data_IF_172643208651
#
_entry.id   IF_172643208651
#
_cell.length_a   1.000
_cell.length_b   1.000
_cell.length_c   1.000
_cell.angle_alpha   90.00
_cell.angle_beta   90.00
_cell.angle_gamma   90.00
#
_symmetry.space_group_name_H-M   'P 1'
#
loop_
_entity.id
_entity.type
_entity.pdbx_description
1 polymer ?
#
# COMPACT_ATOMS: atom_id res chain seq x y z
N UNK A 1 -17.71 2.49 -38.22
CA UNK A 1 -18.45 1.84 -37.18
C UNK A 1 -17.52 1.36 -35.93
N UNK A 2 -16.62 1.99 -35.57
CA UNK A 2 -15.54 1.32 -34.74
C UNK A 2 -16.23 0.84 -33.37
N UNK A 3 -16.38 -0.75 -33.41
CA UNK A 3 -16.51 -1.23 -32.02
C UNK A 3 -15.61 -0.83 -30.58
N UNK A 4 -16.18 0.06 -30.44
CA UNK A 4 -15.40 0.60 -29.23
C UNK A 4 -14.50 -0.31 -28.58
N UNK A 5 -13.67 -0.26 -27.82
CA UNK A 5 -12.72 -1.38 -26.67
C UNK A 5 -13.60 -1.31 -25.95
N UNK A 6 -14.63 -2.64 -25.60
CA UNK A 6 -15.32 -3.09 -24.54
C UNK A 6 -14.55 -3.43 -23.15
N UNK A 7 -14.30 -2.88 -22.73
CA UNK A 7 -13.58 -3.50 -21.21
C UNK A 7 -14.88 -3.67 -19.87
N UNK A 8 -15.10 -4.87 -20.21
CA UNK A 8 -15.96 -5.27 -19.38
C UNK A 8 -15.61 -5.81 -18.43
N UNK A 9 -16.04 -6.62 -17.13
CA UNK A 9 -15.85 -7.96 -16.47
C UNK A 9 -15.33 -9.15 -17.12
N UNK A 10 -15.81 -9.68 -18.09
CA UNK A 10 -15.83 -10.80 -18.67
C UNK A 10 -14.44 -10.80 -19.48
N UNK A 11 -14.34 -9.48 -19.99
CA UNK A 11 -12.86 -9.12 -20.70
C UNK A 11 -11.74 -9.24 -19.67
N UNK A 12 -11.64 -8.82 -18.84
CA UNK A 12 -10.76 -8.29 -17.57
C UNK A 12 -10.80 -10.13 -16.92
N UNK A 13 -11.76 -10.98 -16.78
CA UNK A 13 -11.42 -12.05 -16.39
C UNK A 13 -10.83 -13.13 -16.97
N UNK A 14 -11.46 -12.72 -18.16
CA UNK A 14 -10.60 -13.87 -18.96
C UNK A 14 -8.82 -13.59 -19.49
N UNK A 15 -8.63 -12.08 -19.75
CA UNK A 15 -7.01 -11.54 -19.52
C UNK A 15 -6.18 -12.04 -17.92
N UNK A 16 -7.00 -11.74 -17.06
CA UNK A 16 -6.61 -12.06 -15.69
C UNK A 16 -6.10 -13.54 -15.73
N UNK A 17 -7.17 -14.63 -16.04
CA UNK A 17 -6.66 -16.23 -16.07
C UNK A 17 -5.72 -16.83 -17.54
N UNK A 18 -5.31 -15.41 -18.07
CA UNK A 18 -4.79 -15.69 -18.98
C UNK A 18 -3.17 -15.78 -18.51
N UNK A 19 -2.83 -14.30 -18.09
CA UNK A 19 -2.15 -13.40 -17.12
C UNK A 19 -1.37 -14.29 -15.95
N UNK A 20 -2.46 -14.24 -15.57
CA UNK A 20 -2.38 -14.68 -13.91
C UNK A 20 -2.50 -16.08 -13.59
N UNK A 21 -2.45 -17.05 -14.04
CA UNK A 21 -3.41 -18.21 -13.78
C UNK A 21 -3.28 -18.96 -12.89
N UNK A 22 -2.52 -18.70 -11.49
CA UNK A 22 -2.51 -19.32 -10.24
C UNK A 22 -3.58 -18.46 -9.61
N UNK A 23 -3.61 -17.53 -9.89
CA UNK A 23 -5.07 -16.99 -9.17
C UNK A 23 -6.47 -17.74 -8.70
N UNK A 24 -7.09 -18.26 -7.40
CA UNK A 24 -8.29 -18.49 -7.33
C UNK A 24 -9.34 -17.94 -8.17
N UNK A 25 -10.47 -18.61 -8.40
CA UNK A 25 -12.09 -17.44 -8.76
C UNK A 25 -12.38 -16.90 -7.98
N UNK A 26 -12.07 -16.31 -6.74
CA UNK A 26 -12.50 -15.63 -5.92
C UNK A 26 -11.22 -14.67 -5.86
N UNK A 27 -10.28 -14.38 -5.60
CA UNK A 27 -9.10 -13.56 -6.49
C UNK A 27 -9.16 -13.03 -7.57
N UNK A 28 -9.50 -13.91 -8.60
CA UNK A 28 -9.62 -12.99 -9.53
C UNK A 28 -10.78 -12.47 -9.95
N UNK A 29 -12.04 -12.53 -9.20
CA UNK A 29 -13.22 -11.85 -9.59
C UNK A 29 -13.18 -10.69 -8.32
N UNK A 30 -12.34 -10.19 -7.15
CA UNK A 30 -12.22 -9.81 -6.61
C UNK A 30 -10.69 -8.41 -7.44
N UNK A 31 -10.24 -8.48 -8.07
CA UNK A 31 -9.29 -7.89 -9.08
C UNK A 31 -9.90 -7.58 -9.94
N UNK A 32 -10.65 -7.95 -10.47
CA UNK A 32 -11.62 -7.78 -11.63
C UNK A 32 -12.43 -6.88 -11.58
N UNK A 33 -13.63 -6.88 -9.94
CA UNK A 33 -14.46 -5.93 -10.12
C UNK A 33 -13.50 -5.10 -9.10
N UNK A 34 -12.46 -4.72 -8.71
CA UNK A 34 -11.84 -3.74 -8.28
C UNK A 34 -11.33 -2.68 -9.68
N UNK A 35 -10.77 -3.53 -10.47
CA UNK A 35 -9.97 -3.12 -11.35
C UNK A 35 -11.38 -2.18 -12.10
N UNK A 36 -12.61 -2.68 -12.37
CA UNK A 36 -13.56 -2.39 -13.23
C UNK A 36 -13.89 -1.34 -13.21
N UNK A 37 -14.33 -1.26 -11.36
CA UNK A 37 -14.96 -0.02 -10.29
C UNK A 37 -13.75 1.40 -10.85
N UNK A 38 -12.38 0.80 -11.00
CA UNK A 38 -11.54 1.86 -10.90
C UNK A 38 -11.34 2.44 -11.75
N UNK A 39 -11.63 1.76 -13.17
CA UNK A 39 -11.77 1.83 -14.70
C UNK A 39 -12.79 2.85 -14.91
N UNK A 40 -14.08 2.42 -14.54
CA UNK A 40 -15.07 3.15 -14.37
C UNK A 40 -15.55 4.73 -13.81
N UNK A 41 -14.55 4.48 -12.62
CA UNK A 41 -14.60 6.14 -12.34
C UNK A 41 -13.72 6.90 -13.13
N UNK A 42 -12.62 6.25 -13.41
CA UNK A 42 -11.63 7.44 -14.34
C UNK A 42 -12.76 7.80 -15.59
N UNK A 43 -13.80 6.54 -16.25
CA UNK A 43 -14.19 6.86 -17.48
C UNK A 43 -15.30 8.38 -16.62
N UNK A 44 -16.10 8.09 -15.97
CA UNK A 44 -16.86 8.89 -15.45
C UNK A 44 -16.07 10.63 -14.97
N UNK A 45 -14.48 10.68 -14.87
CA UNK A 45 -13.87 11.56 -14.72
C UNK A 45 -13.62 12.33 -16.48
N UNK A 46 -14.19 11.90 -17.35
CA UNK A 46 -13.83 12.28 -18.66
C UNK A 46 -12.84 12.02 -19.18
N UNK A 47 -11.84 10.77 -18.84
CA UNK A 47 -10.71 9.58 -19.52
C UNK A 47 -11.42 9.34 -20.76
N UNK A 48 -10.81 9.28 -21.75
CA UNK A 48 -11.06 8.82 -23.08
C UNK A 48 -10.26 7.44 -23.12
N UNK A 49 -10.80 6.94 -24.01
CA UNK A 49 -10.56 4.94 -24.57
C UNK A 49 -9.41 5.17 -24.54
N UNK A 50 -8.36 5.65 -25.02
CA UNK A 50 -7.19 5.43 -25.04
C UNK A 50 -6.34 5.56 -23.50
N UNK A 51 -6.73 6.40 -23.02
CA UNK A 51 -6.30 6.51 -21.55
C UNK A 51 -6.73 5.52 -20.50
N UNK A 52 -7.94 4.82 -20.77
CA UNK A 52 -8.20 3.59 -20.11
C UNK A 52 -8.18 2.29 -20.81
N UNK A 53 -7.71 2.64 -21.72
CA UNK A 53 -6.37 1.13 -22.66
C UNK A 53 -5.11 1.38 -21.73
N UNK A 54 -4.41 2.58 -21.69
CA UNK A 54 -3.10 2.53 -21.36
C UNK A 54 -2.99 2.29 -19.66
N UNK A 55 -3.60 2.63 -19.00
CA UNK A 55 -3.99 2.26 -17.76
C UNK A 55 -4.44 0.52 -17.51
N UNK A 56 -5.33 0.02 -17.66
CA UNK A 56 -5.18 -1.32 -18.00
C UNK A 56 -4.07 -1.82 -18.37
N UNK A 57 -3.24 -1.58 -19.55
CA UNK A 57 -2.20 -1.78 -20.06
C UNK A 57 -1.11 -2.28 -18.69
N UNK A 58 -1.42 -0.36 -17.78
CA UNK A 58 -0.32 -0.84 -16.72
C UNK A 58 -0.72 -1.72 -16.00
N UNK A 59 -1.65 -1.82 -15.34
CA UNK A 59 -2.23 -2.20 -14.41
C UNK A 59 -1.76 -4.12 -14.82
N UNK A 60 -2.36 -4.48 -15.83
CA UNK A 60 -2.05 -5.85 -16.18
C UNK A 60 -0.51 -5.88 -16.49
N UNK A 61 0.24 -5.16 -16.50
CA UNK A 61 1.90 -5.42 -16.87
C UNK A 61 2.24 -5.29 -14.82
N UNK A 62 1.93 -4.30 -14.36
CA UNK A 62 2.33 -3.88 -12.96
C UNK A 62 2.11 -5.51 -11.93
N UNK A 63 0.95 -5.64 -12.02
CA UNK A 63 0.16 -7.33 -11.51
C UNK A 63 0.96 -8.28 -11.60
N UNK A 64 0.83 -8.39 -13.15
CA UNK A 64 2.17 -9.65 -13.70
C UNK A 64 3.46 -9.55 -12.84
N UNK A 65 4.18 -8.60 -12.64
CA UNK A 65 5.70 -8.15 -12.72
C UNK A 65 6.06 -8.07 -11.15
N UNK A 66 5.22 -7.18 -10.66
CA UNK A 66 5.45 -6.61 -9.16
C UNK A 66 4.38 -6.93 -8.64
N UNK A 67 3.03 -7.15 -8.36
CA UNK A 67 2.43 -7.90 -7.20
C UNK A 67 1.92 -9.22 -7.49
N UNK A 68 2.45 -10.07 -8.57
CA UNK A 68 1.57 -11.67 -8.51
C UNK A 68 2.00 -12.32 -7.30
N UNK A 69 2.55 -12.06 -6.32
CA UNK A 69 2.77 -12.48 -5.01
C UNK A 69 1.29 -12.43 -4.19
N UNK A 70 1.46 -10.83 -4.24
CA UNK A 70 0.41 -10.11 -3.64
C UNK A 70 -1.33 -10.68 -4.05
N UNK A 71 -1.42 -10.80 -5.20
CA UNK A 71 -2.69 -10.92 -6.10
C UNK A 71 -2.83 -12.72 -5.81
N UNK A 72 -2.19 -13.52 -5.74
CA UNK A 72 -2.26 -15.15 -4.88
C UNK A 72 -2.23 -14.80 -3.65
N UNK A 73 -2.44 -14.46 -2.94
CA UNK A 73 -2.71 -14.48 -1.51
C UNK A 73 -4.19 -13.71 -0.92
N UNK A 74 -4.81 -12.49 -1.87
CA UNK A 74 -6.02 -11.83 -1.66
C UNK A 74 -6.95 -12.74 -1.51
N UNK A 75 -7.94 -12.49 0.13
CA UNK A 75 -8.83 -13.38 0.58
C UNK A 75 -8.79 -14.14 1.10
N UNK A 76 -7.04 -14.19 1.65
CA UNK A 76 -6.48 -15.80 2.03
C UNK A 76 -6.68 -15.34 3.86
N UNK A 77 -5.93 -16.23 4.42
CA UNK A 77 -6.33 -15.89 6.16
C UNK A 77 -5.57 -14.75 7.02
N UNK A 78 -4.03 -14.57 5.60
CA UNK A 78 -3.46 -13.32 6.18
C UNK A 78 -3.86 -11.84 5.46
N UNK A 79 -4.36 -10.85 5.65
CA UNK A 79 -4.38 -9.77 4.34
C UNK A 79 -2.37 -9.23 4.05
N UNK A 80 -2.71 -9.35 2.38
CA UNK A 80 -1.66 -8.63 2.04
C UNK A 80 -1.44 -7.20 2.22
N UNK A 81 0.02 -7.40 2.87
CA UNK A 81 0.41 -5.68 2.84
C UNK A 81 1.25 -5.09 1.88
N UNK A 82 1.20 -4.16 1.75
CA UNK A 82 2.07 -3.22 0.60
C UNK A 82 2.72 -1.92 1.23
N UNK A 83 3.90 -1.94 1.18
CA UNK A 83 4.88 -0.88 1.31
C UNK A 83 5.05 0.20 0.63
N UNK A 84 4.98 1.02 0.01
CA UNK A 84 5.29 1.80 -1.31
C UNK A 84 6.11 3.62 -0.53
N UNK A 85 7.12 3.51 -0.71
CA UNK A 85 8.02 4.43 -0.28
C UNK A 85 8.15 5.29 -1.65
N UNK A 86 8.24 6.91 -1.39
CA UNK A 86 8.36 7.69 -2.63
C UNK A 86 7.03 7.93 -2.99
N UNK A 87 7.47 9.04 -3.77
CA UNK A 87 6.75 10.08 -4.76
C UNK A 87 5.54 8.52 -5.41
N UNK A 88 4.14 9.05 -5.37
CA UNK A 88 3.21 8.07 -6.07
C UNK A 88 2.61 8.39 -7.49
N UNK A 89 3.10 8.14 -9.00
CA UNK A 89 2.22 8.87 -10.01
C UNK A 89 0.76 8.20 -9.72
N UNK A 90 -0.15 9.05 -10.49
CA UNK A 90 -1.49 8.89 -11.18
C UNK A 90 -2.12 7.41 -11.12
N UNK A 91 -1.21 6.94 -12.42
CA UNK A 91 -1.65 5.54 -12.25
C UNK A 91 -0.92 4.35 -11.75
N UNK A 92 0.02 4.70 -10.78
CA UNK A 92 0.02 3.98 -10.28
C UNK A 92 -0.82 4.21 -7.88
N UNK A 93 -1.10 5.28 -7.66
CA UNK A 93 -2.12 5.27 -7.07
C UNK A 93 -3.48 4.66 -7.62
N UNK A 94 -4.03 5.06 -8.56
CA UNK A 94 -4.79 3.70 -8.97
C UNK A 94 -4.49 2.28 -9.23
N UNK A 95 -3.31 1.63 -9.27
CA UNK A 95 -3.20 0.42 -9.08
C UNK A 95 -3.20 -0.17 -7.53
N UNK A 96 -2.49 0.69 -6.89
CA UNK A 96 -2.93 0.78 -5.57
C UNK A 96 -4.04 0.89 -4.92
N UNK A 97 -4.98 1.36 -5.19
CA UNK A 97 -6.38 1.45 -5.15
C UNK A 97 -7.30 0.37 -5.56
N UNK A 98 -6.94 -0.16 -6.71
CA UNK A 98 -7.10 -1.75 -6.96
C UNK A 98 -7.08 -2.95 -6.31
N UNK A 99 -6.05 -2.39 -5.68
CA UNK A 99 -5.00 -3.87 -5.44
C UNK A 99 -5.96 -3.59 -3.40
N UNK A 100 -6.18 -2.15 -3.16
CA UNK A 100 -7.05 -1.90 -1.65
C UNK A 100 -8.56 -2.57 -1.80
N UNK A 101 -8.96 -2.09 -2.98
CA UNK A 101 -10.36 -2.45 -2.98
C UNK A 101 -10.66 -4.20 -2.96
N UNK A 102 -9.50 -4.81 -3.70
CA UNK A 102 -9.35 -6.00 -4.07
C UNK A 102 -8.85 -6.58 -2.60
N UNK A 103 -8.53 -6.26 -1.44
CA UNK A 103 -8.42 -6.42 -0.10
C UNK A 103 -6.95 -6.82 0.25
N UNK A 104 -6.30 -5.74 -0.14
CA UNK A 104 -4.84 -5.54 0.46
C UNK A 104 -4.71 -4.64 1.37
N UNK A 105 -3.79 -4.28 2.23
CA UNK A 105 -3.33 -3.29 2.69
C UNK A 105 -2.35 -2.40 2.45
N UNK A 106 -2.15 -1.05 2.56
CA UNK A 106 -0.91 -0.42 1.32
C UNK A 106 -1.04 1.06 2.72
N UNK A 107 0.32 1.39 2.48
CA UNK A 107 1.00 1.83 3.34
C UNK A 107 2.18 2.88 2.31
N UNK A 108 1.68 4.35 2.37
CA UNK A 108 3.05 4.99 1.63
C UNK A 108 3.36 6.11 2.21
N UNK A 109 4.74 5.90 1.69
CA UNK A 109 5.41 6.94 2.53
C UNK A 109 6.07 8.21 1.65
N UNK A 110 5.59 8.89 1.95
CA UNK A 110 6.05 10.46 1.22
C UNK A 110 7.10 11.04 2.48
N UNK A 111 8.13 10.79 2.00
CA UNK A 111 9.19 10.99 3.17
C UNK A 111 9.28 12.51 3.01
N UNK A 112 9.17 13.27 1.31
CA UNK A 112 9.22 14.58 1.22
C UNK A 112 8.01 15.31 1.55
N UNK A 113 7.28 15.31 2.16
CA UNK A 113 5.90 15.14 2.89
C UNK A 113 4.89 15.13 2.15
N UNK A 114 3.47 15.22 1.99
CA UNK A 114 2.11 15.08 1.29
C UNK A 114 2.16 15.53 0.25
N UNK A 115 3.05 16.74 -0.41
CA UNK A 115 2.84 17.77 -1.39
C UNK A 115 2.46 17.27 -2.98
N UNK A 116 3.35 15.88 -2.61
CA UNK A 116 3.28 15.30 -4.32
C UNK A 116 1.66 14.13 -4.25
N UNK A 117 2.21 13.62 -2.87
CA UNK A 117 0.42 12.99 -3.30
C UNK A 117 -0.84 13.64 -3.21
N UNK A 118 -1.11 15.16 -2.97
CA UNK A 118 -1.86 16.19 -2.93
C UNK A 118 -1.95 16.69 -4.51
N UNK A 119 -1.15 16.40 -4.95
CA UNK A 119 -0.87 16.62 -6.54
C UNK A 119 -1.89 15.88 -7.40
N UNK A 120 -1.74 14.78 -6.87
CA UNK A 120 -2.50 13.45 -7.33
C UNK A 120 -3.68 13.19 -7.13
N UNK A 121 -4.10 13.60 -5.65
CA UNK A 121 -5.21 13.45 -4.55
C UNK A 121 -5.68 14.61 -4.07
N UNK A 122 -6.14 15.17 -4.84
CA UNK A 122 -5.69 16.66 -4.11
C UNK A 122 -6.83 16.71 -2.55
N UNK A 123 -7.78 16.32 -2.76
CA UNK A 123 -8.86 15.71 -1.71
C UNK A 123 -8.45 14.64 -0.77
N UNK A 124 -7.37 14.35 -1.00
CA UNK A 124 -7.18 12.92 0.12
C UNK A 124 -8.37 11.52 0.20
N UNK A 125 -9.16 11.72 -1.31
CA UNK A 125 -10.24 10.97 -1.44
C UNK A 125 -9.89 9.59 -1.23
N UNK A 126 -8.97 9.61 -1.74
CA UNK A 126 -8.35 7.40 -2.00
C UNK A 126 -7.37 7.04 -0.42
N UNK A 127 -7.27 7.89 0.76
CA UNK A 127 -6.02 7.94 1.22
C UNK A 127 -6.69 8.49 3.10
N UNK A 128 -5.80 7.56 3.65
CA UNK A 128 -6.30 8.33 4.94
C UNK A 128 -4.73 9.21 5.74
N UNK A 129 -4.62 10.36 5.39
CA UNK A 129 -3.97 11.21 5.62
C UNK A 129 -3.16 11.33 7.36
N UNK A 130 -1.95 10.82 7.54
CA UNK A 130 -1.44 10.64 9.03
C UNK A 130 0.20 11.66 8.78
N UNK A 131 -0.07 12.16 9.76
CA UNK A 131 1.32 13.68 9.39
C UNK A 131 2.07 12.98 10.74
N UNK A 132 3.15 12.56 10.37
CA UNK A 132 4.53 12.17 11.87
C UNK A 132 5.59 13.26 11.67
N UNK A 133 5.30 14.36 12.57
CA UNK A 133 6.77 15.04 11.96
C UNK A 133 7.57 14.90 12.86
N UNK A 134 8.90 15.52 12.30
CA UNK A 134 10.39 14.55 12.65
C UNK A 134 10.57 13.68 12.19
N UNK A 135 10.10 12.76 11.01
CA UNK A 135 11.06 11.83 10.16
C UNK A 135 11.38 12.17 8.93
N UNK A 136 12.68 11.62 9.17
CA UNK A 136 13.22 11.84 7.78
C UNK A 136 13.37 11.08 7.18
N UNK A 137 13.95 11.13 5.48
CA UNK A 137 13.93 10.13 4.92
C UNK A 137 14.39 8.76 4.77
N UNK A 138 14.02 7.91 4.56
CA UNK A 138 14.08 6.60 4.20
C UNK A 138 15.85 6.18 3.99
N UNK A 139 16.70 5.87 4.91
CA UNK A 139 17.78 5.91 4.74
C UNK A 139 18.12 5.00 3.59
N UNK A 140 18.94 6.00 2.39
CA UNK A 140 19.20 5.12 0.88
C UNK A 140 20.17 3.65 1.46
N UNK A 141 19.57 2.46 0.84
CA UNK A 141 21.03 1.36 0.66
C UNK A 141 20.08 0.37 1.71
N UNK A 142 19.15 1.08 3.20
CA UNK A 142 18.79 0.50 4.26
C UNK A 142 17.96 -0.95 3.95
N UNK A 143 17.86 -2.03 4.00
CA UNK A 143 16.49 -3.24 3.98
C UNK A 143 16.37 -3.79 5.06
N UNK A 144 15.37 -4.51 5.07
CA UNK A 144 14.46 -5.00 5.88
C UNK A 144 15.86 -5.84 6.78
N UNK A 145 16.97 -6.27 6.50
CA UNK A 145 17.45 -7.73 7.10
C UNK A 145 18.36 -6.37 7.74
N UNK A 146 18.85 -5.42 7.71
CA UNK A 146 19.85 -4.10 8.19
C UNK A 146 19.03 -3.75 9.32
N UNK A 147 17.67 -3.35 8.97
CA UNK A 147 16.49 -2.97 10.19
C UNK A 147 16.45 -4.00 11.32
N UNK A 148 16.05 -5.48 11.33
CA UNK A 148 16.26 -6.58 11.92
C UNK A 148 17.22 -6.81 12.80
N UNK A 149 18.54 -6.46 12.18
CA UNK A 149 19.53 -6.43 12.64
C UNK A 149 19.92 -5.48 13.67
N UNK A 150 19.55 -3.99 13.36
CA UNK A 150 19.42 -3.33 14.20
C UNK A 150 18.19 -2.99 15.28
N UNK A 151 17.44 -3.53 15.23
CA UNK A 151 16.24 -3.98 16.20
C UNK A 151 16.55 -4.68 16.92
N UNK A 152 17.48 -5.97 16.63
CA UNK A 152 18.23 -7.27 17.65
C UNK A 152 19.01 -6.40 18.51
N UNK A 153 19.63 -5.71 17.86
CA UNK A 153 20.92 -5.17 19.01
C UNK A 153 19.98 -4.00 19.58
N UNK A 154 19.26 -3.64 19.24
CA UNK A 154 18.46 -2.74 20.29
C UNK A 154 17.65 -3.12 21.24
N UNK A 155 17.14 -4.48 20.88
CA UNK A 155 16.58 -5.26 22.11
C UNK A 155 17.25 -5.66 23.24
N UNK A 156 18.56 -5.97 22.33
CA UNK A 156 19.56 -6.76 23.33
C UNK A 156 19.86 -6.08 24.11
N UNK A 157 20.60 -5.12 23.77
CA UNK A 157 21.12 -3.49 24.58
C UNK A 157 20.02 -2.78 25.74
N UNK A 158 18.66 -3.10 25.11
CA UNK A 158 17.55 -2.82 26.55
C UNK A 158 17.58 -3.76 27.53
N UNK A 159 17.71 -5.22 27.19
CA UNK A 159 17.58 -6.41 28.28
C UNK A 159 18.79 -6.59 29.06
N UNK A 160 20.07 -5.55 28.38
CA UNK A 160 21.20 -6.07 29.44
C UNK A 160 22.11 -4.60 30.29
N UNK A 161 21.56 -3.36 29.77
CA UNK A 161 21.00 -2.00 30.20
C UNK A 161 20.54 -1.70 30.96
N UNK A 162 19.19 -2.24 30.68
CA UNK A 162 17.73 -1.74 30.85
C UNK A 162 17.87 0.19 30.01
N UNK A 163 16.56 0.17 29.96
CA UNK A 163 15.68 1.67 29.21
C UNK A 163 16.93 2.75 29.65
N UNK A 164 17.24 3.59 29.09
CA UNK A 164 18.79 5.01 29.43
C UNK A 164 17.23 6.09 30.05
N UNK A 165 17.54 6.26 30.82
CA UNK A 165 16.88 7.70 31.55
C UNK A 165 16.86 8.99 30.87
N UNK A 166 17.61 9.34 29.44
CA UNK A 166 17.59 10.46 28.99
C UNK A 166 16.92 10.16 27.37
N UNK A 167 16.54 11.20 26.68
CA UNK A 167 16.25 11.63 26.05
C UNK A 167 17.44 10.86 24.48
N UNK A 168 17.35 9.74 24.24
CA UNK A 168 18.13 9.04 23.25
C UNK A 168 17.05 8.75 22.23
N UNK A 169 17.81 8.79 21.14
CA UNK A 169 17.53 8.16 19.87
C UNK A 169 16.33 7.16 20.26
N UNK A 170 16.25 6.33 21.63
CA UNK A 170 15.35 5.61 21.45
C UNK A 170 13.87 5.85 21.92
N UNK A 171 14.10 7.02 22.86
CA UNK A 171 12.43 7.94 22.65
C UNK A 171 11.69 8.49 21.83
N UNK A 172 12.60 8.31 20.48
CA UNK A 172 12.02 8.92 19.91
C UNK A 172 11.41 7.75 18.88
N UNK A 173 11.82 6.49 19.33
CA UNK A 173 11.74 5.46 18.72
C UNK A 173 10.04 4.55 19.07
N UNK A 174 10.05 5.16 20.67
CA UNK A 174 8.88 4.43 21.26
C UNK A 174 7.89 5.29 21.30
N UNK A 175 7.62 6.57 21.29
CA UNK A 175 7.02 7.91 20.23
C UNK A 175 6.01 7.51 19.24
N UNK A 176 7.47 7.51 18.04
CA UNK A 176 6.88 6.72 16.81
C UNK A 176 6.29 5.27 17.06
N UNK A 177 6.17 4.70 17.79
CA UNK A 177 6.04 3.20 18.03
C UNK A 177 4.43 3.27 18.20
N UNK A 178 4.24 4.71 19.24
CA UNK A 178 2.79 4.75 20.22
C UNK A 178 1.86 5.75 18.78
N UNK A 179 2.70 6.73 17.89
CA UNK A 179 1.89 7.13 17.33
C UNK A 179 1.49 6.07 15.53
N UNK A 180 2.21 4.91 15.13
CA UNK A 180 1.96 4.25 14.92
C UNK A 180 0.64 3.20 14.79
N UNK A 181 0.90 2.88 16.13
CA UNK A 181 -0.19 2.16 16.92
C UNK A 181 -1.19 3.17 17.08
N UNK A 182 -1.66 4.15 17.27
CA UNK A 182 -2.84 5.24 17.36
C UNK A 182 -3.59 5.29 15.95
N UNK A 183 -2.21 5.30 14.60
CA UNK A 183 -2.65 4.89 13.35
C UNK A 183 -3.48 3.86 12.58
N UNK A 184 -2.64 2.90 13.59
CA UNK A 184 -2.91 1.60 12.81
C UNK A 184 -4.74 1.17 13.57
N UNK A 185 -4.82 1.63 14.97
CA UNK A 185 -6.11 1.29 16.09
C UNK A 185 -7.30 2.35 15.00
N UNK A 186 -6.62 3.65 14.63
CA UNK A 186 -7.62 4.86 14.03
C UNK A 186 -8.05 4.24 12.68
N UNK A 187 -6.96 3.71 11.88
CA UNK A 187 -7.64 2.68 10.56
C UNK A 187 -8.38 1.29 11.02
N UNK A 188 -8.38 0.58 12.12
CA UNK A 188 -9.29 -0.59 12.12
C UNK A 188 -10.62 -0.43 13.12
N UNK A 189 -10.48 0.97 13.83
CA UNK A 189 -11.37 1.24 14.68
C UNK A 189 -12.66 1.65 12.98
N UNK A 190 -12.41 2.15 12.04
CA UNK A 190 -13.09 2.62 10.40
C UNK A 190 -13.70 1.69 10.47
N UNK A 191 -13.58 0.04 10.70
CA UNK A 191 -14.19 -1.04 9.81
C UNK A 191 -12.90 -1.73 8.65
N UNK A 192 -13.30 -2.04 7.91
CA UNK A 192 -13.18 -2.98 6.90
C UNK A 192 -12.81 -2.12 5.53
N UNK A 193 -12.82 -1.03 5.46
CA UNK A 193 -12.37 -0.24 4.15
C UNK A 193 -11.48 -0.35 3.85
N UNK A 194 -11.07 -1.15 2.85
CA UNK A 194 -9.94 -1.28 2.08
C UNK A 194 -8.85 -0.12 1.73
N UNK A 195 -9.64 0.62 1.81
CA UNK A 195 -9.18 2.08 0.81
C UNK A 195 -8.12 2.63 1.81
N UNK A 196 -7.20 2.33 3.04
CA UNK A 196 -6.69 2.87 3.65
C UNK A 196 -5.36 3.04 3.29
N UNK A 197 -4.77 3.90 3.07
CA UNK A 197 -3.50 4.34 2.98
C UNK A 197 -3.01 5.56 3.94
N UNK A 198 -1.97 4.48 4.96
CA UNK A 198 -1.51 5.48 5.88
C UNK A 198 -0.31 5.84 5.42
N UNK A 199 -0.21 7.08 5.38
CA UNK A 199 0.98 7.81 5.37
C UNK A 199 1.91 7.80 6.62
N UNK A 200 2.50 6.53 6.91
CA UNK A 200 3.14 6.32 8.01
C UNK A 200 4.24 5.54 7.89
N UNK A 201 5.61 6.43 8.69
CA UNK A 201 6.60 6.10 8.72
C UNK A 201 6.78 5.10 9.50
N UNK A 202 6.95 3.81 9.01
CA UNK A 202 7.73 2.30 9.35
C UNK A 202 9.57 2.60 10.18
N UNK A 203 9.79 3.64 10.53
CA UNK A 203 11.08 4.01 11.25
C UNK A 203 11.02 2.57 11.99
N UNK A 204 12.42 2.00 11.77
CA UNK A 204 13.14 1.20 12.77
C UNK A 204 12.62 0.35 13.84
N UNK A 205 11.08 0.13 13.96
CA UNK A 205 10.64 -0.03 14.84
C UNK A 205 9.07 -1.02 14.83
N UNK A 206 8.42 -0.34 13.52
CA UNK A 206 7.40 -0.90 12.72
C UNK A 206 7.08 -1.71 12.39
N UNK A 207 8.21 -2.18 11.58
CA UNK A 207 8.48 -3.33 10.62
C UNK A 207 7.87 -4.86 11.68
N UNK A 208 8.58 -4.98 12.50
CA UNK A 208 8.72 -6.24 13.16
C UNK A 208 6.85 -6.50 14.04
N UNK A 209 6.67 -5.28 14.51
CA UNK A 209 5.09 -5.02 15.29
C UNK A 209 3.85 -5.34 14.21
N UNK A 210 4.49 -4.47 12.97
CA UNK A 210 3.50 -4.85 12.01
C UNK A 210 3.71 -6.70 10.94
N UNK A 211 4.72 -7.37 11.54
CA UNK A 211 4.92 -8.78 11.26
C UNK A 211 4.08 -9.46 11.90
N UNK A 212 4.22 -8.87 13.36
CA UNK A 212 4.00 -9.85 14.72
C UNK A 212 2.18 -9.98 14.89
N UNK A 213 1.37 -8.69 14.36
CA UNK A 213 0.17 -9.01 14.33
C UNK A 213 -0.65 -9.68 12.73
N UNK A 214 0.16 -10.43 12.50
CA UNK A 214 -0.05 -10.78 11.17
C UNK A 214 -0.21 -12.28 11.50
#
# INVERSE_FOLDING_TARGET
>A
MGSGFQMDRDFLSQRLKKWLPRMTDGQRDAVVTAMYATLDDMRRAGKNDNMLRNAYMKYMCWLYYKFERIVNVLGGETLPKILYAGDVSHYELQLLTVLSRAGADIVLLECGGDQAYLTVDPQSALSHLYQAPGLGSFPAGFGVKQLQAELEREVRRQRLYGTPPSLSPCTNAWVQKAELNAALTAVQARGNDPRFFCNLFLCQYGVEDNLTYT
#
